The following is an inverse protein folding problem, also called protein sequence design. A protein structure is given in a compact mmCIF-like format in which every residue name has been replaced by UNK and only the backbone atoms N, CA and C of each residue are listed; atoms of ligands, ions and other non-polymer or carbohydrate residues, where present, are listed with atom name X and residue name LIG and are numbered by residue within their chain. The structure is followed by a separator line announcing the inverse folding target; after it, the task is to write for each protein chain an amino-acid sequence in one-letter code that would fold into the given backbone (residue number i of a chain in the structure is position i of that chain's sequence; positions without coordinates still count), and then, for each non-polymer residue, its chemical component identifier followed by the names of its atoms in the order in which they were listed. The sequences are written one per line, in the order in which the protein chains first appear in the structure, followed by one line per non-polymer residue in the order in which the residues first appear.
data_IF_592202323565
#
_entry.id   IF_592202323565
#
_cell.length_a   1.000
_cell.length_b   1.000
_cell.length_c   1.000
_cell.angle_alpha   90.00
_cell.angle_beta   90.00
_cell.angle_gamma   90.00
#
_symmetry.space_group_name_H-M   'P 1'
#
loop_
_entity.id
_entity.type
_entity.pdbx_description
1 polymer ?
#
# COMPACT_ATOMS: atom_id res chain seq x y z
N UNK A 1 -14.57 4.53 9.67
CA UNK A 1 -13.69 3.12 9.68
C UNK A 1 -12.76 3.95 8.27
N UNK A 2 -11.74 2.83 8.09
CA UNK A 2 -11.25 2.91 6.92
C UNK A 2 -10.67 1.70 6.72
N UNK A 3 -9.87 1.22 5.62
CA UNK A 3 -9.31 0.45 4.97
C UNK A 3 -8.39 0.82 3.88
N UNK A 4 -7.46 -0.34 3.64
CA UNK A 4 -5.89 -0.17 3.11
C UNK A 4 -5.47 -1.68 2.47
N UNK A 5 -4.75 -1.46 1.25
CA UNK A 5 -3.85 -2.69 1.02
C UNK A 5 -2.11 -2.42 1.39
N UNK A 6 -1.61 -3.07 1.98
CA UNK A 6 -0.14 -2.89 1.93
C UNK A 6 0.16 -4.32 1.18
N UNK A 7 0.58 -4.13 0.16
CA UNK A 7 1.32 -5.50 -0.65
C UNK A 7 2.75 -5.78 -0.44
N UNK A 8 2.95 -7.15 -0.59
CA UNK A 8 3.88 -7.62 0.30
C UNK A 8 4.55 -8.78 -0.87
N UNK A 9 6.28 -8.75 -0.73
CA UNK A 9 6.75 -9.51 -1.61
C UNK A 9 8.29 -10.34 -0.96
N UNK A 10 8.30 -11.35 -1.15
CA UNK A 10 9.80 -11.80 -1.59
C UNK A 10 10.87 -12.06 -2.26
N UNK A 11 11.75 -10.95 -2.20
CA UNK A 11 13.49 -11.40 -2.73
C UNK A 11 14.41 -11.93 -2.08
N UNK A 12 15.00 -12.28 -2.25
CA UNK A 12 16.00 -12.86 -2.05
C UNK A 12 16.09 -13.28 -0.16
N UNK A 13 14.52 -14.17 0.22
CA UNK A 13 14.79 -14.39 1.52
C UNK A 13 14.02 -13.97 2.38
N UNK A 14 14.16 -12.49 2.00
CA UNK A 14 13.61 -11.10 2.91
C UNK A 14 12.36 -10.57 2.47
N UNK A 15 11.23 -10.07 3.34
CA UNK A 15 10.13 -9.42 2.88
C UNK A 15 10.52 -8.07 2.53
N UNK A 16 9.35 -7.70 1.68
CA UNK A 16 9.69 -6.24 1.01
C UNK A 16 8.10 -5.98 1.62
N UNK A 17 7.86 -4.56 1.22
CA UNK A 17 6.49 -3.73 1.73
C UNK A 17 6.14 -2.76 0.69
N UNK A 18 5.36 -2.55 -0.41
CA UNK A 18 4.96 -1.45 -0.80
C UNK A 18 4.47 -0.20 -0.21
N UNK A 19 4.85 0.73 -0.05
CA UNK A 19 4.40 1.90 0.59
C UNK A 19 3.95 3.27 -0.33
N UNK A 20 3.10 3.96 0.07
CA UNK A 20 2.83 5.22 -0.76
C UNK A 20 2.94 6.46 0.04
N UNK A 21 3.80 7.57 -0.42
CA UNK A 21 4.07 8.61 0.14
C UNK A 21 3.13 9.36 -0.13
N UNK A 22 2.58 10.30 0.73
CA UNK A 22 1.35 11.26 0.35
C UNK A 22 1.83 12.89 -0.78
N UNK A 23 1.17 12.95 -1.21
CA UNK A 23 1.44 14.30 -1.78
C UNK A 23 1.42 15.62 -0.90
N UNK A 24 2.13 16.93 -0.79
CA UNK A 24 2.32 17.88 -0.37
C UNK A 24 1.06 18.55 -0.03
N UNK A 25 -0.11 18.25 -0.36
CA UNK A 25 -1.70 18.44 -0.13
C UNK A 25 -2.41 18.10 1.08
N UNK A 26 -2.01 17.15 1.00
CA UNK A 26 -2.44 15.96 2.28
C UNK A 26 -2.62 16.56 3.60
N UNK A 27 -3.29 16.41 4.46
CA UNK A 27 -3.85 16.68 5.78
C UNK A 27 -2.76 16.24 6.72
N UNK A 28 -2.39 14.97 6.64
CA UNK A 28 -1.17 14.07 7.48
C UNK A 28 0.05 13.82 6.76
N UNK A 29 1.05 14.04 6.58
CA UNK A 29 1.89 13.90 5.26
C UNK A 29 2.62 12.40 6.05
N UNK A 30 3.18 12.02 4.89
CA UNK A 30 4.16 10.53 5.33
C UNK A 30 3.84 9.30 4.38
N UNK A 31 4.30 8.56 5.10
CA UNK A 31 4.05 6.96 4.16
C UNK A 31 2.66 6.39 4.60
N UNK A 32 2.20 5.78 4.31
CA UNK A 32 1.01 4.54 4.37
C UNK A 32 1.07 3.55 3.69
N UNK A 33 0.10 2.42 3.45
CA UNK A 33 -0.72 1.44 2.84
C UNK A 33 -1.23 2.40 1.48
N UNK A 34 -1.87 1.89 0.30
CA UNK A 34 -2.89 2.52 -0.29
C UNK A 34 -4.20 2.13 0.28
N UNK A 35 -5.22 3.67 0.93
CA UNK A 35 -6.08 3.28 1.63
C UNK A 35 -6.61 4.52 1.92
N UNK A 36 -8.07 4.37 2.23
CA UNK A 36 -8.62 5.75 2.83
C UNK A 36 -9.66 5.19 3.75
N UNK A 37 -10.63 6.54 3.95
CA UNK A 37 -11.74 6.30 4.54
C UNK A 37 -13.11 5.57 3.73
N UNK A 38 -14.12 4.71 4.84
CA UNK A 38 -15.04 4.14 3.84
C UNK A 38 -16.19 5.09 3.81
N UNK A 39 -16.85 4.89 2.55
CA UNK A 39 -17.46 5.67 1.74
C UNK A 39 -19.08 4.91 2.46
N UNK A 40 -19.90 5.84 2.87
CA UNK A 40 -21.11 5.10 3.13
C UNK A 40 -21.23 3.63 4.09
N UNK A 41 -22.00 2.46 2.81
CA UNK A 41 -21.98 1.40 3.33
C UNK A 41 -21.03 0.23 2.58
N UNK A 42 -19.78 1.12 2.18
CA UNK A 42 -18.96 -0.21 2.09
C UNK A 42 -18.52 -0.91 2.79
N UNK A 43 -17.85 -2.23 2.59
CA UNK A 43 -17.66 -3.13 3.38
C UNK A 43 -16.04 -2.62 3.24
N UNK A 44 -15.21 -3.15 4.03
CA UNK A 44 -13.61 -2.91 3.96
C UNK A 44 -12.53 -3.45 2.85
N UNK A 45 -13.23 -4.12 2.13
CA UNK A 45 -13.13 -4.98 0.72
C UNK A 45 -13.06 -3.82 -0.34
N UNK A 46 -14.96 -3.41 -0.80
CA UNK A 46 -14.89 -2.42 -1.34
C UNK A 46 -14.16 -0.90 -0.99
N UNK A 47 -13.87 -0.33 -0.12
CA UNK A 47 -13.09 0.36 0.27
C UNK A 47 -11.77 0.22 -0.25
N UNK A 48 -11.01 -0.96 -0.08
CA UNK A 48 -9.70 -1.39 -0.60
C UNK A 48 -9.65 -1.29 -2.08
N UNK A 49 -10.65 -1.87 -2.77
CA UNK A 49 -10.80 -2.02 -4.39
C UNK A 49 -11.02 -0.21 -4.60
N UNK A 50 -11.73 0.40 -4.44
CA UNK A 50 -11.30 2.05 -4.43
C UNK A 50 -10.64 2.55 -4.69
N UNK A 51 -9.59 2.59 -3.50
CA UNK A 51 -8.49 3.43 -2.80
C UNK A 51 -7.64 2.86 -3.67
N UNK A 52 -7.17 1.73 -3.80
CA UNK A 52 -6.42 0.94 -4.07
C UNK A 52 -6.26 1.56 -6.00
N UNK A 53 -7.52 1.54 -6.49
CA UNK A 53 -7.25 1.83 -8.22
C UNK A 53 -6.97 3.66 -7.79
N UNK A 54 -7.62 4.47 -6.68
CA UNK A 54 -7.52 5.75 -6.73
C UNK A 54 -6.03 6.35 -6.27
N UNK A 55 -5.78 5.78 -5.27
CA UNK A 55 -4.29 5.90 -4.93
C UNK A 55 -2.62 5.63 -5.87
N UNK A 56 -3.01 4.25 -6.67
CA UNK A 56 -1.96 3.95 -7.46
C UNK A 56 -2.62 4.19 -8.97
N UNK A 57 -3.16 4.68 -9.34
CA UNK A 57 -3.74 5.47 -10.65
C UNK A 57 -3.60 4.31 -12.08
N UNK A 58 -4.48 2.80 -11.23
CA UNK A 58 -4.26 1.81 -12.06
C UNK A 58 -3.08 1.00 -11.96
N UNK A 59 -1.73 1.12 -11.38
CA UNK A 59 -0.49 0.62 -12.01
C UNK A 59 -0.39 -0.84 -10.78
N UNK A 60 -1.66 -1.18 -9.88
CA UNK A 60 -1.87 -2.60 -9.14
C UNK A 60 -2.86 -3.11 -10.31
N UNK A 61 -3.73 -2.72 -11.20
CA UNK A 61 -4.82 -2.92 -12.06
C UNK A 61 -5.86 -2.34 -11.27
N UNK A 62 -6.98 -3.20 -12.13
CA UNK A 62 -8.67 -2.71 -12.32
C UNK A 62 -8.69 -3.26 -10.69
N UNK A 63 -10.45 -3.22 -10.55
CA UNK A 63 -11.10 -3.88 -9.61
C UNK A 63 -10.94 -5.14 -9.45
N UNK A 64 -10.75 -5.96 -10.69
CA UNK A 64 -10.61 -7.58 -10.48
C UNK A 64 -9.25 -7.67 -10.31
N UNK A 65 -8.01 -7.62 -10.46
CA UNK A 65 -6.65 -7.61 -10.25
C UNK A 65 -6.61 -7.22 -8.40
N UNK A 66 -6.79 -6.00 -8.22
CA UNK A 66 -7.06 -5.81 -6.92
C UNK A 66 -8.43 -6.94 -5.39
N UNK A 67 -9.44 -7.10 -6.20
CA UNK A 67 -10.12 -8.42 -5.72
C UNK A 67 -9.16 -9.75 -5.56
N UNK A 68 -8.87 -10.02 -6.73
CA UNK A 68 -7.77 -11.08 -6.78
C UNK A 68 -6.59 -11.15 -5.90
N UNK A 69 -5.98 -9.51 -5.52
CA UNK A 69 -4.42 -9.90 -4.85
C UNK A 69 -5.61 -9.89 -3.49
N UNK A 70 -6.82 -9.36 -2.99
CA UNK A 70 -7.63 -9.45 -1.76
C UNK A 70 -7.60 -10.70 -1.16
N UNK A 71 -8.01 -11.34 -2.40
CA UNK A 71 -8.74 -13.02 -2.17
C UNK A 71 -6.94 -13.79 -1.81
N UNK A 72 -5.92 -13.50 -2.16
CA UNK A 72 -4.85 -14.14 -1.49
C UNK A 72 -4.31 -13.56 -0.57
N UNK A 73 -4.70 -12.62 0.28
CA UNK A 73 -4.13 -12.13 1.77
C UNK A 73 -3.34 -12.91 2.28
N UNK A 74 -2.31 -12.55 3.02
CA UNK A 74 -1.71 -13.46 4.09
C UNK A 74 -1.92 -13.35 5.29
N UNK A 75 -2.49 -11.64 5.35
CA UNK A 75 -2.22 -11.38 7.06
C UNK A 75 -3.52 -10.18 6.85
N UNK A 76 -4.00 -9.90 8.33
CA UNK A 76 -4.97 -8.75 7.99
C UNK A 76 -5.19 -8.22 9.44
N UNK A 77 -4.77 -6.71 9.49
CA UNK A 77 -4.44 -6.21 10.75
C UNK A 77 -5.82 -5.06 10.93
N UNK A 78 -6.32 -5.04 12.00
CA UNK A 78 -7.66 -4.15 13.09
C UNK A 78 -6.90 -3.45 13.87
N UNK A 79 -6.86 -2.14 13.81
CA UNK A 79 -6.21 -1.26 14.46
C UNK A 79 -7.02 0.33 14.23
N UNK A 80 -7.34 0.59 15.28
CA UNK A 80 -7.95 2.44 15.54
C UNK A 80 -9.33 2.26 14.43
N UNK A 81 -10.33 1.23 14.31
CA UNK A 81 -10.95 1.28 13.03
C UNK A 81 -10.37 1.22 11.46
N UNK A 82 -9.12 1.15 11.64
CA UNK A 82 -8.77 0.63 10.67
C UNK A 82 -8.30 -0.54 10.10
N UNK A 83 -8.30 -1.28 8.67
CA UNK A 83 -8.29 -2.46 8.14
C UNK A 83 -7.33 -2.50 7.15
N UNK A 84 -6.21 -2.94 7.97
CA UNK A 84 -5.14 -3.21 6.44
C UNK A 84 -5.00 -4.61 6.18
N UNK A 85 -5.12 -4.98 4.68
CA UNK A 85 -5.05 -6.08 4.01
C UNK A 85 -3.24 -6.28 3.77
N UNK A 86 -2.65 -7.45 3.76
CA UNK A 86 -1.18 -7.96 3.27
C UNK A 86 -1.48 -8.59 2.39
N UNK A 87 -1.25 -8.39 1.44
CA UNK A 87 -1.54 -9.11 -0.04
C UNK A 87 -0.42 -9.51 -0.58
N UNK A 88 0.06 -10.55 -1.33
CA UNK A 88 1.29 -10.86 -1.97
C UNK A 88 0.96 -10.41 -3.63
N UNK A 89 2.21 -9.94 -3.60
CA UNK A 89 2.49 -8.76 -5.20
C UNK A 89 3.82 -9.28 -5.47
N UNK A 90 4.21 -9.69 -6.67
CA UNK A 90 5.62 -9.77 -7.51
C UNK A 90 6.09 -8.46 -7.22
N UNK A 91 7.22 -9.07 -6.67
CA UNK A 91 8.58 -8.01 -6.38
C UNK A 91 8.61 -7.41 -8.02
N UNK A 92 8.42 -6.09 -7.92
CA UNK A 92 8.97 -5.33 -9.40
C UNK A 92 9.60 -4.06 -8.94
N UNK A 93 11.13 -3.80 -9.11
CA UNK A 93 12.05 -2.66 -8.79
C UNK A 93 11.64 -1.93 -9.79
N UNK A 94 11.29 -1.95 -10.92
CA UNK A 94 10.78 -0.87 -11.95
C UNK A 94 9.75 -0.34 -11.93
N UNK A 95 8.84 -0.72 -10.93
CA UNK A 95 6.89 -0.25 -10.48
C UNK A 95 7.36 1.39 -9.47
N UNK A 96 8.39 1.20 -8.90
CA UNK A 96 8.42 2.56 -8.33
C UNK A 96 8.91 3.79 -9.23
N UNK A 97 10.04 3.20 -9.99
CA UNK A 97 10.96 3.65 -10.99
C UNK A 97 10.45 4.83 -12.02
N UNK A 98 8.58 3.81 -12.37
CA UNK A 98 7.73 4.10 -13.57
C UNK A 98 6.50 5.35 -13.08
N UNK A 99 6.12 4.48 -11.66
CA UNK A 99 5.10 5.27 -10.75
C UNK A 99 5.92 6.70 -10.56
N UNK A 100 6.77 6.74 -10.05
CA UNK A 100 7.31 7.95 -9.36
C UNK A 100 7.73 9.15 -10.32
N UNK A 101 8.42 8.35 -11.73
CA UNK A 101 8.59 9.73 -12.68
C UNK A 101 7.42 9.68 -13.63
N UNK A 102 6.18 9.25 -13.56
CA UNK A 102 5.00 9.82 -14.27
C UNK A 102 4.58 10.63 -13.18
N UNK A 103 4.55 10.38 -11.68
CA UNK A 103 4.34 11.59 -10.96
C UNK A 103 4.48 12.48 -11.06
N UNK A 104 5.59 12.52 -11.12
CA UNK A 104 6.83 13.95 -11.13
C UNK A 104 6.11 14.96 -12.30
N UNK A 105 6.65 13.94 -13.58
CA UNK A 105 5.81 14.23 -14.45
C UNK A 105 4.85 15.09 -14.61
N UNK A 106 3.70 14.45 -13.93
CA UNK A 106 2.31 14.88 -14.69
C UNK A 106 2.14 16.48 -13.58
N UNK A 107 2.93 16.19 -12.11
CA UNK A 107 2.92 17.36 -10.53
C UNK A 107 3.53 18.62 -11.44
N UNK A 108 4.65 18.41 -12.22
CA UNK A 108 5.23 19.39 -12.89
C UNK A 108 4.40 20.53 -14.06
N UNK A 109 3.83 19.41 -14.89
CA UNK A 109 3.00 20.30 -16.35
C UNK A 109 1.41 20.32 -16.02
N UNK A 110 0.76 19.93 -14.87
CA UNK A 110 -0.82 19.94 -14.62
C UNK A 110 -0.75 21.44 -13.70
N UNK A 111 -1.78 21.79 -13.88
CA UNK A 111 -2.46 23.03 -13.06
C UNK A 111 -2.41 22.57 -11.57
N UNK A 112 -2.09 23.05 -10.82
CA UNK A 112 -2.11 23.25 -9.46
C UNK A 112 -3.42 22.81 -8.83
N UNK A 113 -4.33 23.51 -9.50
CA UNK A 113 -5.83 23.17 -9.18
C UNK A 113 -5.89 21.90 -9.34
N UNK A 114 -5.74 20.85 -10.47
CA UNK A 114 -6.07 19.77 -10.86
C UNK A 114 -5.57 18.96 -9.86
N UNK A 115 -4.47 19.15 -9.40
CA UNK A 115 -3.48 17.72 -8.67
C UNK A 115 -3.79 18.34 -7.44
N UNK A 116 -4.35 19.34 -6.91
CA UNK A 116 -5.06 19.61 -5.57
C UNK A 116 -6.60 18.65 -5.38
N UNK A 117 -6.97 19.24 -6.66
CA UNK A 117 -8.62 18.39 -6.28
C UNK A 117 -8.52 17.21 -6.73
N UNK A 118 -7.54 16.51 -7.33
CA UNK A 118 -7.83 14.60 -7.89
C UNK A 118 -7.29 14.09 -7.26
N UNK A 119 -8.21 12.81 -7.42
CA UNK A 119 -7.71 12.00 -5.93
C UNK A 119 -6.83 10.96 -6.53
N UNK A 120 -6.13 10.79 -7.83
CA UNK A 120 -5.34 10.05 -8.62
C UNK A 120 -3.79 10.52 -7.78
N UNK A 121 -3.84 12.32 -7.73
CA UNK A 121 -2.38 12.30 -7.16
C UNK A 121 -2.09 12.66 -5.64
N UNK A 122 -2.98 11.72 -4.57
CA UNK A 122 -2.54 11.60 -3.29
C UNK A 122 -1.52 10.76 -3.42
N UNK A 123 -0.65 10.00 -3.76
CA UNK A 123 0.31 9.60 -3.48
C UNK A 123 1.54 9.68 -4.33
N UNK A 124 2.48 11.08 -4.02
CA UNK A 124 3.56 11.72 -4.71
C UNK A 124 4.69 11.10 -5.02
N UNK A 125 4.89 8.92 -4.73
CA UNK A 125 5.74 8.80 -4.66
C UNK A 125 5.46 7.21 -3.93
N UNK A 126 6.19 5.89 -4.54
CA UNK A 126 6.16 4.63 -4.18
C UNK A 126 7.19 4.00 -3.98
N UNK A 127 7.35 2.85 -2.59
CA UNK A 127 8.66 2.15 -2.92
C UNK A 127 8.97 1.16 -1.65
N UNK A 128 9.41 -0.05 -2.56
CA UNK A 128 9.83 -1.00 -1.77
C UNK A 128 10.57 -0.51 -0.28
N UNK A 129 9.68 -0.94 0.81
CA UNK A 129 10.67 -1.31 1.84
C UNK A 129 11.01 -2.41 2.14
N UNK A 130 11.86 -2.86 2.73
CA UNK A 130 12.34 -4.36 3.50
C UNK A 130 11.80 -3.96 4.86
N UNK A 131 11.47 -5.37 5.11
CA UNK A 131 11.36 -5.65 7.07
C UNK A 131 12.61 -5.03 7.66
N UNK A 132 13.59 -5.23 7.22
CA UNK A 132 14.91 -4.46 8.63
C UNK A 132 14.59 -2.86 8.23
N UNK A 133 13.68 -2.05 7.67
CA UNK A 133 13.83 -0.45 6.91
C UNK A 133 12.60 0.05 7.99
N UNK A 134 11.40 -0.93 8.36
CA UNK A 134 10.10 -0.86 8.82
C UNK A 134 10.41 0.02 10.11
N UNK A 135 11.54 -0.44 11.19
CA UNK A 135 11.46 0.99 12.54
C UNK A 135 12.05 2.45 11.65
N UNK A 136 13.05 2.62 10.52
CA UNK A 136 13.75 3.70 10.45
C UNK A 136 12.56 4.38 9.82
N UNK A 137 11.17 3.68 8.97
CA UNK A 137 10.47 4.03 8.29
C UNK A 137 9.09 4.38 9.04
N UNK A 138 8.60 3.70 10.10
CA UNK A 138 8.03 4.23 11.24
C UNK A 138 7.34 5.51 11.32
N UNK A 139 8.57 6.63 11.81
CA UNK A 139 8.83 8.08 12.28
C UNK A 139 8.19 8.81 11.40
N UNK A 140 8.27 8.65 9.75
CA UNK A 140 8.34 8.82 8.72
C UNK A 140 6.89 8.67 7.82
N UNK A 141 6.31 8.01 8.59
CA UNK A 141 4.53 7.81 8.14
C UNK A 141 4.00 8.46 8.74
N UNK A 142 2.62 8.56 8.40
CA UNK A 142 1.57 9.13 8.67
C UNK A 142 1.29 8.84 10.13
N UNK A 143 0.66 9.91 10.86
CA UNK A 143 0.61 10.27 12.53
C UNK A 143 0.07 8.81 12.95
N UNK A 144 -1.31 8.47 12.41
CA UNK A 144 -2.25 7.49 12.75
C UNK A 144 -1.86 5.61 12.07
N UNK A 145 -0.90 6.18 11.30
CA UNK A 145 -0.28 4.56 10.56
C UNK A 145 0.76 4.34 11.37
N UNK A 146 1.76 4.70 12.30
CA UNK A 146 2.68 4.43 13.18
C UNK A 146 2.39 3.22 13.99
N UNK A 147 1.15 3.14 14.20
CA UNK A 147 1.04 1.97 15.49
C UNK A 147 0.47 1.03 14.65
N UNK A 148 -0.39 1.09 13.30
CA UNK A 148 -0.06 0.00 12.21
C UNK A 148 1.23 -0.82 12.11
N UNK A 149 2.26 -0.13 11.32
CA UNK A 149 3.48 -0.39 11.63
C UNK A 149 3.78 -0.76 12.46
N UNK A 150 3.83 -0.33 14.11
CA UNK A 150 4.13 -1.09 15.37
C UNK A 150 3.66 -2.55 14.70
N UNK A 151 2.66 -2.73 15.03
CA UNK A 151 1.66 -4.20 14.68
C UNK A 151 2.10 -4.89 13.56
N UNK A 152 2.82 -4.15 12.51
CA UNK A 152 2.86 -5.18 11.51
C UNK A 152 4.53 -5.60 12.23
N UNK A 153 5.67 -4.92 12.18
CA UNK A 153 6.84 -5.87 13.31
C UNK A 153 6.46 -6.82 13.83
N UNK A 154 5.79 -6.62 14.75
CA UNK A 154 5.41 -7.56 15.40
C UNK A 154 4.54 -8.68 15.01
N UNK A 155 4.21 -9.02 13.79
CA UNK A 155 3.42 -10.05 12.95
C UNK A 155 4.51 -10.24 11.65
N UNK A 156 5.17 -9.57 11.78
CA UNK A 156 6.32 -10.10 11.04
C UNK A 156 6.73 -11.45 10.47
N UNK A 157 6.93 -12.16 11.66
CA UNK A 157 7.40 -13.75 11.80
C UNK A 157 6.00 -14.91 11.77
N UNK A 158 4.56 -14.16 11.76
CA UNK A 158 3.73 -14.85 11.14
C UNK A 158 3.13 -14.69 9.47
N UNK A 159 3.35 -13.12 9.34
CA UNK A 159 3.44 -13.12 7.15
C UNK A 159 4.43 -13.89 6.79
N UNK A 160 5.54 -13.84 7.25
CA UNK A 160 6.71 -15.08 6.61
C UNK A 160 6.38 -16.05 6.13
N UNK A 161 5.93 -16.61 7.31
CA UNK A 161 5.43 -18.19 7.65
C UNK A 161 4.43 -18.46 6.37
N UNK A 162 3.56 -17.81 6.18
CA UNK A 162 2.38 -17.66 5.50
C UNK A 162 2.39 -17.14 4.61
N UNK A 163 3.28 -16.77 3.62
CA UNK A 163 4.00 -16.03 2.65
C UNK A 163 4.81 -17.72 1.74
N UNK A 164 6.18 -18.17 2.86
CA UNK A 164 6.52 -18.89 2.52
C UNK A 164 5.78 -20.07 2.06
N UNK A 165 4.76 -20.53 2.60
CA UNK A 165 3.90 -21.73 2.67
C UNK A 165 3.03 -21.85 0.84
N UNK A 166 3.01 -20.36 0.67
CA UNK A 166 1.72 -20.23 -0.60
C UNK A 166 2.85 -19.67 -1.81
N UNK A 167 4.22 -19.70 -1.25
CA UNK A 167 5.41 -19.84 -2.76
C UNK A 167 5.74 -20.72 -2.83
N UNK A 168 6.02 -22.72 -2.13
CA UNK A 168 5.83 -23.55 -2.15
C UNK A 168 4.82 -24.20 -3.13
N UNK A 169 3.68 -24.20 -2.97
CA UNK A 169 2.64 -24.77 -3.18
C UNK A 169 2.36 -24.03 -5.20
N UNK A 170 3.23 -23.13 -5.40
CA UNK A 170 2.96 -22.65 -6.71
C UNK A 170 4.49 -23.28 -7.75
N UNK A 171 5.08 -23.44 -6.90
CA UNK A 171 6.68 -24.65 -7.58
C UNK A 171 6.17 -26.36 -7.69
N UNK A 172 4.90 -27.05 -7.43
CA UNK A 172 4.36 -28.28 -7.89
C UNK A 172 3.40 -28.06 -8.57
#
# INVERSE_FOLDING_TARGET
MGAGILPVSVRNGKLYFLFGKENKYADTPGWSDFGGGTDGNETPQMTVIREGQEELTGFLGGPNEIKTMLSKCVHKLNINNYTMFVCPMEYNEWLPFYYNNNQRFLQTHLDQDVIKNSKIFEKSEIKWFSESELRKLKPQCRSYFQNIVEQLMLDLPKIRRVVRTKSKTRKR
#
